data_IF_826269626925
#
_entry.id   IF_826269626925
#
_cell.length_a   1.000
_cell.length_b   1.000
_cell.length_c   1.000
_cell.angle_alpha   90.00
_cell.angle_beta   90.00
_cell.angle_gamma   90.00
#
_symmetry.space_group_name_H-M   'P 1'
#
loop_
_entity.id
_entity.type
_entity.pdbx_description
1 polymer ?
#
# COMPACT_ATOMS: atom_id res chain seq x y z
N UNK A 1 31.41 -15.53 52.11
CA UNK A 1 30.12 -15.11 52.37
C UNK A 1 29.89 -15.00 50.62
N UNK A 2 29.43 -15.59 50.00
CA UNK A 2 29.58 -15.38 48.46
C UNK A 2 28.01 -15.40 48.33
N UNK A 3 27.53 -14.21 47.15
CA UNK A 3 26.42 -14.10 47.05
C UNK A 3 25.62 -14.85 45.66
N UNK A 4 24.42 -14.98 46.19
CA UNK A 4 24.03 -16.27 44.72
C UNK A 4 23.70 -15.94 43.70
N UNK A 5 24.09 -16.30 42.68
CA UNK A 5 23.97 -15.81 41.11
C UNK A 5 22.75 -16.21 40.53
N UNK A 6 22.27 -15.16 40.02
CA UNK A 6 20.37 -15.14 39.75
C UNK A 6 20.65 -16.19 37.79
N UNK A 7 19.20 -16.56 38.46
CA UNK A 7 19.18 -17.35 37.17
C UNK A 7 18.98 -17.02 36.04
N UNK A 8 19.46 -17.22 34.52
CA UNK A 8 19.62 -16.86 33.26
C UNK A 8 17.79 -17.08 32.95
N UNK A 9 17.40 -16.46 32.06
CA UNK A 9 16.43 -15.89 31.33
C UNK A 9 15.33 -17.15 30.95
N UNK A 10 14.38 -17.02 31.62
CA UNK A 10 12.54 -17.82 31.05
C UNK A 10 12.68 -17.01 29.62
N UNK A 11 12.99 -18.63 28.42
CA UNK A 11 12.11 -18.14 26.83
C UNK A 11 11.12 -18.08 27.35
N UNK A 12 10.55 -16.67 27.11
CA UNK A 12 9.07 -16.45 26.61
C UNK A 12 8.59 -17.79 25.80
N UNK A 13 7.72 -18.36 25.80
CA UNK A 13 6.71 -19.60 25.11
C UNK A 13 6.29 -18.71 24.84
N UNK A 14 6.24 -18.70 23.27
CA UNK A 14 5.41 -17.66 22.46
C UNK A 14 3.86 -18.29 22.08
N UNK A 15 3.40 -18.15 22.93
CA UNK A 15 1.97 -18.81 22.72
C UNK A 15 1.50 -19.11 21.00
N UNK A 16 1.44 -20.88 20.74
CA UNK A 16 1.37 -21.22 19.78
C UNK A 16 -0.04 -20.97 19.06
N UNK A 17 -0.77 -20.28 19.68
CA UNK A 17 -2.24 -19.43 19.45
C UNK A 17 -2.14 -18.34 18.97
N UNK A 18 -1.50 -17.06 20.01
CA UNK A 18 -1.17 -16.20 19.48
C UNK A 18 -0.22 -15.79 17.66
N UNK A 19 0.62 -16.84 17.50
CA UNK A 19 0.94 -16.73 16.13
C UNK A 19 -0.01 -17.39 14.90
N UNK A 20 -0.86 -17.82 15.45
CA UNK A 20 -1.94 -18.78 14.50
C UNK A 20 -2.65 -17.06 13.90
N UNK A 21 -3.69 -17.05 15.12
CA UNK A 21 -3.94 -16.05 15.21
C UNK A 21 -3.41 -14.75 14.12
N UNK A 22 -2.00 -14.04 14.46
CA UNK A 22 -1.77 -13.07 13.70
C UNK A 22 -1.14 -13.55 12.30
N UNK A 23 -0.52 -14.80 12.11
CA UNK A 23 -0.78 -15.27 10.75
C UNK A 23 -1.87 -15.42 10.29
N UNK A 24 -3.03 -15.34 10.57
CA UNK A 24 -4.34 -15.56 9.87
C UNK A 24 -4.90 -13.51 9.52
N UNK A 25 -4.44 -12.76 10.49
CA UNK A 25 -4.76 -11.29 10.63
C UNK A 25 -3.41 -10.91 8.82
N UNK A 26 -2.40 -11.19 9.03
CA UNK A 26 -1.84 -10.83 8.06
C UNK A 26 -1.70 -11.34 6.60
N UNK A 27 -2.95 -13.08 6.26
CA UNK A 27 -2.91 -13.34 5.65
C UNK A 27 -4.28 -12.77 4.66
N UNK A 28 -5.31 -12.63 5.85
CA UNK A 28 -6.44 -11.55 5.79
C UNK A 28 -6.21 -10.37 4.93
N UNK A 29 -5.30 -9.21 5.52
CA UNK A 29 -4.78 -8.06 5.10
C UNK A 29 -4.49 -8.31 3.98
N UNK A 30 -3.10 -9.50 3.68
CA UNK A 30 -2.60 -9.34 2.24
C UNK A 30 -3.82 -9.97 1.14
N UNK A 31 -5.19 -10.88 1.59
CA UNK A 31 -5.95 -10.87 1.06
C UNK A 31 -7.03 -9.93 0.17
N UNK A 32 -7.57 -8.75 0.96
CA UNK A 32 -8.26 -8.00 1.21
C UNK A 32 -7.31 -7.02 0.34
N UNK A 33 -6.18 -6.51 0.88
CA UNK A 33 -5.57 -5.24 0.33
C UNK A 33 -5.45 -5.43 -1.46
N UNK A 34 -4.70 -7.49 -1.73
CA UNK A 34 -4.78 -7.47 -3.30
C UNK A 34 -6.33 -7.77 -4.02
N UNK A 35 -7.40 -7.98 -3.23
CA UNK A 35 -8.59 -7.75 -3.92
C UNK A 35 -9.21 -6.43 -4.17
N UNK A 36 -8.37 -5.88 -3.71
CA UNK A 36 -8.81 -4.09 -3.53
C UNK A 36 -8.91 -3.70 -5.29
N UNK A 37 -7.91 -4.38 -6.00
CA UNK A 37 -8.07 -3.84 -7.36
C UNK A 37 -9.37 -4.28 -8.36
N UNK A 38 -9.73 -5.97 -8.15
CA UNK A 38 -10.65 -6.46 -8.51
C UNK A 38 -12.34 -5.65 -8.04
N UNK A 39 -12.18 -5.16 -6.92
CA UNK A 39 -13.29 -4.41 -6.49
C UNK A 39 -13.40 -3.13 -7.05
N UNK A 40 -12.09 -2.16 -7.38
CA UNK A 40 -12.58 -1.26 -7.94
C UNK A 40 -12.67 -1.43 -9.49
N UNK A 41 -12.47 -2.52 -10.02
CA UNK A 41 -12.74 -2.94 -11.44
C UNK A 41 -14.15 -3.41 -11.28
N UNK A 42 -14.91 -3.75 -10.63
CA UNK A 42 -16.18 -4.23 -10.27
C UNK A 42 -17.17 -2.81 -10.31
N UNK A 43 -16.57 -2.28 -9.37
CA UNK A 43 -17.16 -0.99 -8.92
C UNK A 43 -17.52 0.05 -10.25
N UNK A 44 -16.56 -0.12 -11.06
CA UNK A 44 -16.32 0.82 -12.25
C UNK A 44 -17.81 0.59 -13.29
N UNK A 45 -18.00 -0.36 -13.22
CA UNK A 45 -19.53 -0.87 -14.09
C UNK A 45 -20.54 -0.18 -13.49
N UNK A 46 -20.29 0.46 -12.59
CA UNK A 46 -21.93 1.02 -11.61
C UNK A 46 -22.06 2.65 -11.29
N UNK A 47 -20.16 3.23 -11.02
CA UNK A 47 -20.30 4.25 -10.45
C UNK A 47 -18.90 4.98 -11.10
N UNK A 48 -18.71 6.12 -11.48
CA UNK A 48 -17.65 6.53 -11.76
C UNK A 48 -16.09 6.27 -10.92
N UNK A 49 -15.08 6.36 -11.50
CA UNK A 49 -13.78 6.30 -10.99
C UNK A 49 -13.88 7.51 -9.46
N UNK A 50 -14.12 8.54 -9.89
CA UNK A 50 -14.14 9.65 -8.46
C UNK A 50 -15.06 9.25 -7.09
N UNK A 51 -16.25 8.19 -7.46
CA UNK A 51 -17.19 7.92 -6.92
C UNK A 51 -16.93 6.85 -6.03
N UNK A 52 -15.89 5.73 -6.86
CA UNK A 52 -15.35 4.60 -6.16
C UNK A 52 -14.42 4.98 -5.26
N UNK A 53 -13.74 6.46 -5.58
CA UNK A 53 -12.78 6.73 -4.76
C UNK A 53 -13.10 7.59 -3.32
N UNK A 54 -14.17 8.25 -3.67
CA UNK A 54 -14.95 9.01 -2.65
C UNK A 54 -15.06 7.70 -2.11
N UNK A 55 -16.42 6.86 -2.05
CA UNK A 55 -16.83 5.55 -1.35
C UNK A 55 -15.56 5.27 -0.26
N UNK A 56 -14.53 4.68 -1.08
CA UNK A 56 -13.46 4.45 -0.67
C UNK A 56 -12.49 5.05 0.83
N UNK A 57 -12.29 6.47 0.57
CA UNK A 57 -12.12 7.14 1.83
C UNK A 57 -13.35 7.30 2.73
N UNK A 58 -14.26 7.68 2.37
CA UNK A 58 -15.30 8.18 3.53
C UNK A 58 -15.92 6.52 4.22
N UNK A 59 -16.06 5.58 3.64
CA UNK A 59 -16.52 3.96 4.35
C UNK A 59 -15.16 3.61 5.11
N UNK A 60 -13.93 4.02 4.66
CA UNK A 60 -13.02 3.73 5.12
C UNK A 60 -12.75 4.66 6.59
N UNK A 61 -13.41 5.87 6.31
CA UNK A 61 -12.80 6.84 7.45
C UNK A 61 -14.04 6.64 8.82
N UNK A 62 -15.22 5.94 8.27
CA UNK A 62 -16.43 5.66 9.29
C UNK A 62 -15.88 4.07 9.73
N UNK A 63 -14.99 3.47 9.02
CA UNK A 63 -14.88 2.49 9.98
C UNK A 63 -13.58 2.64 10.83
N UNK A 64 -12.37 3.48 10.34
CA UNK A 64 -11.59 3.80 11.26
C UNK A 64 -12.03 4.46 12.25
N UNK A 65 -12.81 5.47 12.09
CA UNK A 65 -13.33 6.07 13.60
C UNK A 65 -13.90 5.51 14.40
N UNK A 66 -14.71 4.38 14.16
CA UNK A 66 -15.12 3.50 15.00
C UNK A 66 -14.37 2.68 15.93
N UNK A 67 -13.24 2.70 14.78
CA UNK A 67 -12.03 1.84 15.66
C UNK A 67 -11.10 2.39 16.81
N UNK A 68 -11.33 3.87 16.03
CA UNK A 68 -10.40 5.15 17.01
C UNK A 68 -11.20 5.61 18.43
N UNK A 69 -12.63 5.32 18.22
CA UNK A 69 -13.36 5.67 19.55
C UNK A 69 -13.18 4.24 20.82
N UNK A 70 -13.29 2.88 20.31
CA UNK A 70 -13.04 2.08 20.86
C UNK A 70 -11.57 2.01 21.54
N UNK A 71 -10.38 2.50 20.83
CA UNK A 71 -9.23 2.83 20.96
C UNK A 71 -8.74 3.44 22.01
N UNK A 72 -9.67 4.77 22.84
CA UNK A 72 -9.71 5.54 23.44
C UNK A 72 -8.07 6.48 23.06
N UNK A 73 -7.80 6.30 22.31
CA UNK A 73 -6.49 7.32 21.92
C UNK A 73 -7.12 8.44 21.80
N UNK A 74 -6.02 9.77 21.75
CA UNK A 74 -6.44 11.17 21.69
C UNK A 74 -5.58 11.52 20.38
N UNK A 75 -6.45 12.66 19.57
CA UNK A 75 -5.79 13.74 18.49
C UNK A 75 -4.77 14.35 18.89
N UNK A 76 -3.79 14.53 18.30
CA UNK A 76 -2.43 15.49 18.62
C UNK A 76 -3.61 17.38 18.54
N UNK A 77 -3.02 17.65 18.87
CA UNK A 77 -3.53 19.25 19.12
C UNK A 77 -2.93 19.94 18.73
N UNK A 78 -1.66 19.73 18.23
CA UNK A 78 -0.43 20.64 17.59
C UNK A 78 -1.39 20.76 16.08
N UNK A 79 -1.41 22.06 15.86
CA UNK A 79 -2.20 22.55 14.56
C UNK A 79 -0.81 22.07 13.24
N UNK A 80 0.61 22.12 13.64
CA UNK A 80 1.86 21.38 12.87
C UNK A 80 1.41 20.01 12.41
N UNK A 81 0.52 19.45 13.28
CA UNK A 81 0.46 17.67 13.00
C UNK A 81 -0.96 17.83 12.11
N UNK A 82 -1.90 18.87 12.43
CA UNK A 82 -3.24 18.59 10.80
C UNK A 82 -2.38 18.62 10.02
N UNK A 83 -1.44 19.66 9.84
CA UNK A 83 -0.85 20.57 8.60
C UNK A 83 -0.12 18.84 7.69
N UNK A 84 0.69 18.19 8.19
CA UNK A 84 1.76 17.42 8.01
C UNK A 84 0.54 16.01 7.57
N UNK A 85 -0.57 15.59 8.12
CA UNK A 85 -1.41 14.48 7.88
C UNK A 85 -2.77 15.62 6.73
N UNK A 86 -2.68 16.71 6.35
CA UNK A 86 -2.97 16.71 5.34
C UNK A 86 -2.32 16.80 3.84
N UNK A 87 -1.34 16.50 4.01
CA UNK A 87 -0.44 16.62 2.92
C UNK A 87 -0.59 14.93 2.91
N UNK A 88 -0.05 14.53 4.06
CA UNK A 88 -0.08 12.88 3.96
C UNK A 88 -1.78 12.46 3.22
N UNK A 89 -2.86 12.88 3.84
CA UNK A 89 -4.40 12.72 3.13
C UNK A 89 -4.43 12.68 1.72
N UNK A 90 -3.60 13.71 0.92
CA UNK A 90 -3.32 14.04 -0.59
C UNK A 90 -2.22 12.46 -1.18
N UNK A 91 -1.30 12.41 -0.20
CA UNK A 91 -0.46 11.46 -0.77
C UNK A 91 -0.49 9.79 -0.46
N UNK A 92 -1.17 9.54 0.07
CA UNK A 92 -1.59 8.64 0.87
C UNK A 92 -3.10 7.89 0.08
N UNK A 93 -4.08 8.73 0.00
CA UNK A 93 -5.65 8.34 -0.47
C UNK A 93 -5.86 9.36 -1.55
N UNK A 94 -5.92 10.58 -1.52
CA UNK A 94 -6.65 11.40 -2.25
C UNK A 94 -6.33 11.16 -3.47
N UNK A 95 -5.17 11.40 -3.88
CA UNK A 95 -4.35 11.53 -4.90
C UNK A 95 -4.37 10.12 -5.96
N UNK A 96 -3.69 8.82 -4.85
CA UNK A 96 -3.78 7.08 -4.91
C UNK A 96 -4.97 6.79 -5.37
N UNK A 97 -5.78 6.93 -4.94
CA UNK A 97 -7.26 6.38 -5.35
C UNK A 97 -8.13 6.51 -6.43
N UNK A 98 -8.21 7.78 -6.13
CA UNK A 98 -8.35 9.00 -8.12
C UNK A 98 -7.56 8.32 -9.00
N UNK A 99 -6.56 8.16 -8.80
CA UNK A 99 -5.48 7.91 -10.08
C UNK A 99 -5.71 6.03 -10.21
N UNK A 100 -5.84 5.14 -9.45
CA UNK A 100 -6.07 3.79 -9.36
C UNK A 100 -7.49 3.22 -9.93
N UNK A 101 -8.43 4.04 -9.51
CA UNK A 101 -9.60 4.59 -9.91
C UNK A 101 -9.47 4.50 -11.58
N UNK A 102 -8.92 5.41 -12.22
CA UNK A 102 -8.84 6.84 -12.84
C UNK A 102 -8.32 5.32 -13.42
N UNK A 103 -6.86 4.93 -13.39
CA UNK A 103 -6.23 4.07 -14.33
C UNK A 103 -7.38 2.55 -14.46
N UNK A 104 -7.71 1.82 -13.83
CA UNK A 104 -8.67 0.53 -14.10
C UNK A 104 -9.67 0.73 -15.12
N UNK A 105 -9.44 2.16 -15.70
CA UNK A 105 -10.77 2.13 -16.55
C UNK A 105 -10.22 1.82 -18.17
N UNK A 106 -8.79 1.77 -18.12
CA UNK A 106 -8.00 1.65 -19.34
C UNK A 106 -6.70 0.35 -18.69
N UNK A 107 -6.71 0.27 -17.89
CA UNK A 107 -5.55 -1.25 -17.25
C UNK A 107 -6.51 -2.70 -16.88
N UNK A 108 -6.20 -3.72 -16.58
CA UNK A 108 -6.41 -4.33 -16.17
C UNK A 108 -5.99 -3.98 -14.41
N UNK A 109 -7.34 -4.75 -13.73
CA UNK A 109 -6.62 -5.16 -12.41
C UNK A 109 -5.35 -5.55 -11.74
N UNK A 110 -4.83 -6.70 -12.70
CA UNK A 110 -4.05 -7.54 -12.12
C UNK A 110 -2.68 -6.26 -12.91
N UNK A 111 -2.83 -5.59 -13.66
CA UNK A 111 -1.69 -4.83 -14.07
C UNK A 111 -1.49 -3.45 -13.04
N UNK A 112 -2.57 -3.01 -12.33
CA UNK A 112 -3.05 -2.05 -11.88
C UNK A 112 -1.98 -2.69 -10.06
N UNK A 113 -2.01 -4.01 -10.08
CA UNK A 113 -1.75 -4.55 -8.76
C UNK A 113 0.25 -4.55 -8.70
N UNK A 114 -0.04 -4.91 -9.77
CA UNK A 114 1.54 -4.97 -10.37
C UNK A 114 2.09 -3.45 -10.21
N UNK A 115 1.81 -2.51 -10.78
CA UNK A 115 2.17 -1.25 -10.45
C UNK A 115 2.24 -0.60 -8.96
N UNK A 116 1.18 -1.42 -8.29
CA UNK A 116 1.56 -0.92 -6.97
C UNK A 116 2.93 -1.37 -6.15
N UNK A 117 2.77 -2.60 -6.69
CA UNK A 117 4.18 -3.22 -5.90
C UNK A 117 5.31 -2.76 -6.12
N UNK A 118 5.74 -1.58 -7.48
CA UNK A 118 6.30 -0.51 -7.49
C UNK A 118 6.92 0.32 -6.02
N UNK A 119 5.50 0.46 -5.61
CA UNK A 119 6.11 1.71 -4.22
C UNK A 119 7.19 1.31 -3.64
N UNK A 120 7.85 0.20 -2.74
CA UNK A 120 8.97 0.53 -2.46
C UNK A 120 10.09 1.12 -3.15
N UNK A 121 9.98 0.93 -4.43
CA UNK A 121 10.91 1.28 -5.16
C UNK A 121 10.67 3.13 -5.41
N UNK A 122 10.19 3.38 -5.33
CA UNK A 122 9.67 4.66 -5.17
C UNK A 122 10.07 5.56 -3.95
N UNK A 123 9.42 4.85 -2.70
CA UNK A 123 10.44 5.11 -1.38
C UNK A 123 11.51 5.19 -1.52
N UNK A 124 12.20 4.35 -2.07
CA UNK A 124 13.89 4.39 -2.04
C UNK A 124 14.33 5.59 -2.83
N UNK A 125 13.34 6.08 -4.16
CA UNK A 125 13.67 7.03 -4.85
C UNK A 125 13.62 8.52 -4.08
N UNK A 126 12.36 8.27 -3.44
CA UNK A 126 12.16 9.51 -2.53
C UNK A 126 12.74 9.79 -1.42
N UNK A 127 13.62 8.70 -1.01
CA UNK A 127 14.25 8.86 0.86
C UNK A 127 15.49 9.15 0.53
N UNK A 128 16.09 8.90 -1.00
CA UNK A 128 17.46 8.84 -1.03
C UNK A 128 17.37 10.17 -1.75
N UNK A 129 16.93 10.50 -2.95
CA UNK A 129 17.19 11.71 -3.92
C UNK A 129 16.16 12.83 -3.28
N UNK A 130 15.20 12.89 -2.86
CA UNK A 130 14.55 13.88 -2.56
C UNK A 130 14.44 14.56 -0.95
N UNK A 131 14.46 13.34 0.26
CA UNK A 131 14.57 14.22 1.61
C UNK A 131 16.37 13.71 1.61
N UNK A 132 16.81 12.95 1.63
CA UNK A 132 18.55 12.48 1.97
C UNK A 132 18.04 11.96 3.05
N UNK A 133 16.91 11.54 3.54
CA UNK A 133 17.38 10.48 4.59
C UNK A 133 18.19 9.17 5.04
N UNK A 134 18.28 8.83 3.99
CA UNK A 134 18.99 7.16 3.81
C UNK A 134 20.11 7.62 2.66
N UNK A 135 20.85 6.35 2.68
CA UNK A 135 22.06 6.32 1.50
C UNK A 135 21.64 4.79 1.21
N UNK A 136 21.21 4.66 0.08
CA UNK A 136 21.56 3.63 -0.65
C UNK A 136 22.95 2.52 -0.94
N UNK A 137 22.46 1.61 -0.41
CA UNK A 137 23.91 0.24 -0.47
C UNK A 137 23.49 -0.26 -2.03
N UNK A 138 24.74 -0.95 -2.31
CA UNK A 138 24.83 -1.01 -3.56
C UNK A 138 23.64 -2.08 -4.15
N UNK A 139 23.53 -2.85 -3.32
CA UNK A 139 22.06 -4.26 -3.88
C UNK A 139 20.96 -3.10 -3.53
N UNK A 140 20.65 -2.21 -2.89
CA UNK A 140 19.49 -1.52 -3.16
C UNK A 140 19.23 -0.49 -4.16
N UNK A 141 20.43 0.06 -4.98
CA UNK A 141 21.02 0.48 -6.24
C UNK A 141 20.87 -0.13 -7.10
N UNK A 142 21.09 -1.68 -6.83
CA UNK A 142 21.04 -2.60 -8.36
C UNK A 142 18.99 -2.89 -8.23
N UNK A 143 18.91 -2.93 -7.15
CA UNK A 143 17.33 -3.12 -7.06
C UNK A 143 16.32 -2.29 -7.53
N UNK A 144 16.66 -1.14 -7.44
CA UNK A 144 15.94 0.12 -8.11
C UNK A 144 15.76 0.36 -9.35
N UNK A 145 17.13 0.20 -10.16
CA UNK A 145 17.42 -0.08 -11.70
C UNK A 145 17.01 -1.27 -12.10
N UNK A 146 16.96 -2.20 -11.40
CA UNK A 146 15.94 -3.76 -12.00
C UNK A 146 14.74 -3.61 -11.99
N UNK A 147 14.25 -3.18 -10.97
CA UNK A 147 12.75 -2.74 -10.58
C UNK A 147 12.09 -1.51 -12.02
N UNK A 148 12.79 -0.80 -12.13
CA UNK A 148 12.62 0.49 -13.29
C UNK A 148 12.88 0.00 -14.43
N UNK A 149 13.58 -1.33 -14.52
CA UNK A 149 13.77 -1.72 -16.32
C UNK A 149 12.66 -3.08 -15.96
N UNK A 150 12.10 -3.20 -14.95
CA UNK A 150 10.57 -4.04 -14.86
C UNK A 150 9.46 -3.28 -15.20
N UNK A 151 9.68 -2.16 -14.61
CA UNK A 151 8.49 -1.47 -15.20
C UNK A 151 8.48 -1.53 -16.82
N UNK A 152 9.90 -0.89 -17.61
CA UNK A 152 9.72 -0.83 -18.78
C UNK A 152 9.51 -1.72 -19.61
N UNK A 153 9.61 -2.96 -18.98
CA UNK A 153 8.86 -4.54 -19.69
C UNK A 153 7.61 -4.64 -19.62
N UNK A 154 7.06 -4.03 -18.38
CA UNK A 154 5.44 -3.90 -18.72
C UNK A 154 4.87 -3.09 -19.11
N UNK A 155 5.45 -1.69 -19.54
CA UNK A 155 4.89 -0.62 -20.55
C UNK A 155 5.03 -1.35 -21.72
N UNK A 156 6.67 -1.96 -22.34
CA UNK A 156 6.34 -2.35 -23.25
C UNK A 156 6.75 -1.64 -24.71
N UNK A 157 6.99 -0.41 -24.49
CA UNK A 157 6.97 0.60 -25.19
C UNK A 157 7.31 0.29 -26.97
N UNK A 158 8.53 -1.00 -27.56
CA UNK A 158 8.06 -1.65 -28.49
C UNK A 158 7.25 -2.32 -28.62
N UNK A 159 6.11 -2.39 -28.36
CA UNK A 159 4.96 -3.16 -29.27
C UNK A 159 4.26 -1.39 -29.82
N UNK A 160 4.33 -2.03 -31.13
CA UNK A 160 3.70 -0.94 -32.25
C UNK A 160 2.26 -1.04 -31.87
N UNK A 161 1.37 -1.14 -31.04
CA UNK A 161 0.20 -1.00 -30.62
C UNK A 161 -0.69 0.66 -29.93
N UNK A 162 -1.92 0.97 -29.75
CA UNK A 162 -2.45 2.19 -29.44
C UNK A 162 -1.64 2.84 -28.36
N UNK A 163 -1.40 4.10 -28.43
CA UNK A 163 -0.34 5.10 -27.71
C UNK A 163 -1.53 5.93 -26.88
N UNK A 164 -2.72 5.35 -27.12
CA UNK A 164 -3.95 5.57 -26.30
C UNK A 164 -4.32 5.12 -25.35
N UNK A 165 -5.02 6.00 -24.39
CA UNK A 165 -6.12 5.20 -22.94
C UNK A 165 -4.54 4.42 -22.01
N UNK A 166 -4.40 3.01 -22.62
CA UNK A 166 -3.83 2.15 -21.50
C UNK A 166 -2.16 2.61 -20.95
N UNK A 167 -1.49 3.71 -22.32
CA UNK A 167 -0.24 4.14 -21.72
C UNK A 167 -0.61 5.39 -20.17
N UNK A 168 -1.62 6.22 -20.50
CA UNK A 168 -2.19 6.86 -19.45
C UNK A 168 -2.35 6.08 -18.04
N UNK A 169 -3.31 5.39 -18.26
CA UNK A 169 -3.57 4.52 -17.07
C UNK A 169 -2.34 3.91 -16.49
N UNK A 170 -1.45 3.19 -17.07
CA UNK A 170 -0.31 2.78 -16.67
C UNK A 170 0.72 3.95 -15.62
N UNK A 171 0.73 5.19 -16.87
CA UNK A 171 1.46 6.41 -15.88
C UNK A 171 0.63 6.85 -14.99
N UNK A 172 -0.47 6.51 -14.60
CA UNK A 172 -1.21 6.86 -13.25
C UNK A 172 -1.32 5.85 -12.44
N UNK A 173 -1.07 4.62 -12.39
CA UNK A 173 -0.95 3.75 -11.74
C UNK A 173 0.56 3.76 -10.90
N UNK A 174 1.55 4.44 -11.91
CA UNK A 174 3.14 4.48 -11.11
C UNK A 174 2.95 5.93 -10.75
N UNK A 175 1.60 6.97 -11.00
CA UNK A 175 1.53 7.96 -10.32
C UNK A 175 1.24 7.65 -8.95
N UNK A 176 0.21 6.81 -8.68
CA UNK A 176 -0.31 6.48 -7.63
C UNK A 176 1.16 5.53 -6.45
N UNK A 177 1.79 4.88 -6.87
CA UNK A 177 2.97 4.11 -6.27
C UNK A 177 4.52 5.20 -6.30
N UNK A 178 4.02 6.30 -6.77
CA UNK A 178 4.84 7.48 -7.02
C UNK A 178 4.48 8.61 -5.26
N UNK A 179 3.08 8.86 -5.55
CA UNK A 179 2.50 9.27 -4.22
C UNK A 179 2.81 8.61 -3.36
N UNK A 180 2.46 7.54 -3.23
CA UNK A 180 2.89 6.33 -2.12
C UNK A 180 4.27 6.58 -1.18
N UNK A 181 5.15 6.06 -2.25
CA UNK A 181 7.08 6.53 -2.19
C UNK A 181 6.93 7.89 -1.46
N UNK A 182 6.54 8.98 -2.07
CA UNK A 182 6.67 10.34 -1.09
C UNK A 182 5.87 10.58 0.16
N UNK A 183 5.08 10.05 0.34
CA UNK A 183 4.26 9.93 1.44
C UNK A 183 5.05 9.19 2.32
N UNK A 184 5.26 7.61 2.12
CA UNK A 184 6.26 7.16 3.37
C UNK A 184 7.42 7.91 3.58
N UNK A 185 7.99 8.62 2.68
CA UNK A 185 9.62 8.99 3.13
C UNK A 185 8.96 10.23 3.37
N UNK A 186 7.96 11.45 3.50
CA UNK A 186 7.90 11.85 4.18
C UNK A 186 7.15 12.44 5.42
N UNK A 187 6.24 10.80 5.31
CA UNK A 187 5.71 10.44 7.11
C UNK A 187 6.75 10.34 8.02
N UNK A 188 8.50 9.72 7.32
CA UNK A 188 8.73 9.33 8.49
C UNK A 188 10.34 10.65 8.22
N UNK A 189 10.24 11.50 7.77
CA UNK A 189 10.89 13.08 8.09
C UNK A 189 10.07 13.95 8.80
N UNK A 190 9.16 14.33 8.84
CA UNK A 190 8.15 15.28 9.15
C UNK A 190 7.32 14.53 10.19
N UNK A 191 6.62 13.46 10.34
CA UNK A 191 5.25 13.21 10.93
C UNK A 191 6.14 12.03 12.01
N UNK A 192 7.60 11.38 11.85
CA UNK A 192 8.05 10.51 12.71
C UNK A 192 8.12 11.22 14.15
N UNK A 193 8.88 11.86 14.05
CA UNK A 193 8.79 12.53 15.31
C UNK A 193 8.16 13.43 16.57
N UNK A 194 7.04 13.50 15.57
CA UNK A 194 5.89 13.48 16.90
C UNK A 194 5.01 12.35 17.41
N UNK A 195 5.63 11.19 16.97
CA UNK A 195 5.24 9.93 17.77
C UNK A 195 3.54 9.56 18.00
N UNK A 196 3.20 9.66 16.42
CA UNK A 196 1.94 9.59 16.85
C UNK A 196 1.45 8.23 16.54
N UNK A 197 0.89 7.37 17.24
CA UNK A 197 0.59 6.44 17.03
C UNK A 197 -0.24 5.73 15.90
N UNK A 198 0.32 4.57 15.42
CA UNK A 198 -0.54 4.14 14.44
C UNK A 198 -1.83 3.78 14.11
N UNK A 199 -3.00 3.85 14.53
CA UNK A 199 -4.29 3.94 14.54
C UNK A 199 -4.75 5.51 14.59
N UNK A 200 -3.96 6.15 15.36
CA UNK A 200 -4.10 7.62 15.46
C UNK A 200 -3.95 8.37 13.63
N UNK A 201 -2.66 7.91 13.25
CA UNK A 201 -2.46 8.09 12.12
C UNK A 201 -3.14 7.43 11.23
N UNK A 202 -3.54 6.20 10.90
CA UNK A 202 -4.49 6.24 10.24
C UNK A 202 -5.76 6.43 10.09
N UNK A 203 -6.28 6.87 11.21
CA UNK A 203 -7.68 7.49 11.27
C UNK A 203 -7.81 8.99 10.93
N UNK A 204 -6.42 9.90 11.21
CA UNK A 204 -6.30 11.08 10.62
C UNK A 204 -5.99 11.42 9.11
N UNK A 205 -5.26 10.08 8.73
CA UNK A 205 -4.52 10.64 7.46
C UNK A 205 -6.01 10.05 6.52
N UNK A 206 -6.68 8.80 6.39
CA UNK A 206 -8.21 8.39 6.05
C UNK A 206 -9.37 9.53 6.17
N UNK A 207 -9.16 9.65 7.31
CA UNK A 207 -9.83 10.98 7.93
C UNK A 207 -10.27 11.98 7.06
N UNK A 208 -9.05 13.10 6.94
CA UNK A 208 -8.77 14.00 6.23
C UNK A 208 -9.24 13.71 5.35
N UNK A 209 -9.06 12.54 4.39
CA UNK A 209 -9.02 12.33 2.78
C UNK A 209 -9.74 12.47 2.85
N UNK A 210 -11.35 11.68 3.67
CA UNK A 210 -12.52 11.94 3.85
C UNK A 210 -13.22 13.02 3.76
N UNK A 211 -12.71 13.78 4.51
CA UNK A 211 -13.39 15.33 4.46
C UNK A 211 -13.09 15.92 3.37
N UNK A 212 -11.73 15.63 2.71
CA UNK A 212 -11.23 16.25 1.26
C UNK A 212 -12.23 16.02 0.12
N UNK A 213 -12.63 14.56 0.03
CA UNK A 213 -13.02 14.22 -0.96
C UNK A 213 -14.87 14.21 -1.12
N UNK A 214 -15.44 14.70 0.69
CA UNK A 214 -16.78 15.11 0.58
C UNK A 214 -17.27 16.65 0.16
N UNK A 215 -15.78 17.31 0.54
CA UNK A 215 -15.66 18.81 -0.39
C UNK A 215 -15.62 18.67 -1.63
N UNK A 216 -15.15 17.91 -2.28
CA UNK A 216 -14.96 17.48 -3.39
C UNK A 216 -16.14 17.20 -4.40
N UNK A 217 -17.00 16.48 -3.48
CA UNK A 217 -18.15 15.85 -3.83
C UNK A 217 -18.83 16.31 -5.28
N UNK A 218 -18.74 17.99 -5.60
CA UNK A 218 -19.69 18.93 -6.72
C UNK A 218 -19.56 18.30 -8.07
N UNK A 219 -17.70 17.94 -7.98
CA UNK A 219 -16.56 17.81 -9.13
C UNK A 219 -16.52 16.39 -9.43
N UNK A 220 -16.18 15.30 -8.00
CA UNK A 220 -15.76 14.33 -8.70
C UNK A 220 -17.23 12.55 -8.71
N UNK A 221 -18.29 13.35 -7.79
CA UNK A 221 -19.42 12.33 -7.82
C UNK A 221 -20.78 12.91 -8.51
N UNK A 222 -19.83 12.93 -9.53
CA UNK A 222 -20.97 13.17 -10.71
C UNK A 222 -21.15 13.03 -12.01
N UNK A 223 -21.41 11.24 -11.73
CA UNK A 223 -21.57 10.25 -13.09
C UNK A 223 -22.86 9.35 -12.35
N UNK A 224 -23.78 9.04 -13.23
CA UNK A 224 -24.33 8.46 -13.15
C UNK A 224 -24.03 7.17 -11.90
N UNK A 225 -24.71 6.80 -11.64
CA UNK A 225 -24.94 5.37 -10.31
C UNK A 225 -26.21 4.53 -10.40
N UNK A 226 -25.47 3.19 -10.86
CA UNK A 226 -26.04 2.06 -11.15
C UNK A 226 -25.92 1.05 -9.86
N UNK A 227 -26.64 0.89 -8.67
CA UNK A 227 -26.52 0.09 -7.47
C UNK A 227 -26.67 -1.54 -7.75
N UNK A 228 -25.98 -1.94 -8.48
CA UNK A 228 -26.45 -3.38 -8.40
C UNK A 228 -25.64 -4.20 -7.22
N UNK A 229 -25.68 -5.28 -6.71
CA UNK A 229 -25.45 -5.77 -5.59
C UNK A 229 -23.66 -5.65 -5.93
N UNK A 230 -23.08 -6.58 -7.11
CA UNK A 230 -21.52 -6.76 -6.87
C UNK A 230 -20.91 -5.42 -6.99
N UNK A 231 -21.85 -4.07 -6.99
CA UNK A 231 -21.09 -3.23 -7.00
C UNK A 231 -21.48 -2.23 -5.87
N UNK A 232 -22.61 -2.45 -4.93
CA UNK A 232 -22.31 -1.84 -3.61
C UNK A 232 -21.82 -3.25 -3.00
N UNK A 233 -21.29 -4.61 -2.98
CA UNK A 233 -20.73 -5.10 -2.16
C UNK A 233 -19.01 -4.34 -2.34
N UNK A 234 -18.42 -4.73 -3.68
CA UNK A 234 -17.20 -3.78 -4.11
C UNK A 234 -17.06 -2.65 -3.57
N UNK A 235 -18.11 -1.75 -3.12
CA UNK A 235 -17.60 -0.28 -2.42
C UNK A 235 -17.58 -0.63 -1.25
N UNK A 236 -18.43 -1.43 -0.67
CA UNK A 236 -18.32 -1.81 1.21
C UNK A 236 -17.06 -2.04 1.30
N UNK A 237 -16.48 -3.19 0.22
CA UNK A 237 -15.69 -4.18 0.71
C UNK A 237 -14.50 -3.06 0.54
N UNK A 238 -14.32 -2.29 -0.26
CA UNK A 238 -13.08 -1.31 -0.18
C UNK A 238 -13.07 -0.48 0.42
N UNK A 239 -14.36 0.13 0.63
CA UNK A 239 -13.99 1.23 2.09
C UNK A 239 -13.80 0.28 3.49
N UNK A 240 -14.64 -0.40 3.64
CA UNK A 240 -15.02 -1.16 5.13
C UNK A 240 -13.67 -2.24 5.71
N UNK A 241 -13.66 -2.94 4.52
CA UNK A 241 -12.66 -4.44 4.64
C UNK A 241 -11.45 -3.58 4.56
N UNK A 242 -11.01 -2.91 2.95
CA UNK A 242 -9.97 -2.40 2.38
C UNK A 242 -9.32 -1.54 3.51
N UNK A 243 -9.52 -0.18 3.94
CA UNK A 243 -9.30 1.07 4.52
C UNK A 243 -9.32 0.66 6.19
N UNK A 244 -10.51 -0.18 6.80
CA UNK A 244 -11.11 -0.44 8.12
C UNK A 244 -10.28 -1.27 8.66
N UNK A 245 -10.67 -2.58 7.99
CA UNK A 245 -10.49 -3.83 9.18
C UNK A 245 -9.03 -4.50 8.51
N UNK A 246 -8.51 -4.12 7.46
CA UNK A 246 -7.18 -4.35 7.07
C UNK A 246 -6.28 -3.59 8.21
N UNK A 247 -6.38 -2.00 7.94
CA UNK A 247 -5.56 -1.66 8.72
C UNK A 247 -5.05 -2.02 10.32
N UNK A 248 -7.01 -2.27 10.70
CA UNK A 248 -6.93 -2.71 11.82
C UNK A 248 -5.70 -4.48 12.16
N UNK A 249 -5.77 -5.09 11.52
CA UNK A 249 -5.11 -6.59 11.20
C UNK A 249 -3.82 -6.04 10.94
N UNK A 250 -3.57 -5.14 10.40
CA UNK A 250 -2.03 -4.54 10.01
C UNK A 250 -1.56 -4.04 11.50
N UNK A 251 -2.43 -3.36 11.73
CA UNK A 251 -1.80 -2.76 13.42
C UNK A 251 -1.28 -4.05 14.26
N UNK A 252 -2.13 -4.81 14.31
CA UNK A 252 -2.27 -6.51 15.69
C UNK A 252 -0.68 -7.07 14.81
N UNK A 253 -0.70 -7.02 13.57
CA UNK A 253 0.94 -8.01 12.90
C UNK A 253 2.01 -6.66 13.31
N UNK A 254 1.71 -5.64 13.02
CA UNK A 254 2.95 -4.65 13.33
C UNK A 254 3.14 -4.50 14.68
N UNK A 255 2.09 -4.55 15.58
CA UNK A 255 2.58 -4.80 17.05
C UNK A 255 3.29 -6.24 17.32
N UNK A 256 3.16 -7.40 16.60
CA UNK A 256 3.65 -8.45 16.85
C UNK A 256 4.53 -8.92 16.65
N UNK A 257 4.81 -8.86 15.43
CA UNK A 257 6.01 -9.26 14.54
C UNK A 257 7.20 -7.98 14.27
N UNK A 258 6.67 -7.16 14.42
CA UNK A 258 7.23 -5.78 13.98
C UNK A 258 7.04 -5.23 12.67
N UNK A 259 8.00 -4.11 12.19
CA UNK A 259 7.92 -3.23 10.80
C UNK A 259 8.31 -4.09 9.96
N UNK A 260 9.46 -5.02 10.32
CA UNK A 260 10.47 -5.80 9.18
C UNK A 260 9.55 -6.97 8.51
N UNK A 261 8.48 -7.62 9.37
CA UNK A 261 8.25 -8.86 8.93
C UNK A 261 6.35 -8.55 8.38
N UNK A 262 5.95 -7.18 8.70
CA UNK A 262 4.52 -6.63 8.44
C UNK A 262 4.47 -6.10 6.98
N UNK A 263 5.89 -5.28 6.97
CA UNK A 263 6.18 -4.80 5.76
C UNK A 263 5.52 -5.97 4.36
N UNK A 264 5.97 -7.46 4.47
CA UNK A 264 6.10 -8.36 3.48
C UNK A 264 4.58 -8.71 3.07
N UNK A 265 3.92 -7.98 3.67
CA UNK A 265 2.39 -8.55 3.02
C UNK A 265 1.97 -7.43 2.03
N UNK A 266 3.01 -6.40 1.79
CA UNK A 266 3.23 -5.60 -0.12
C UNK A 266 3.59 -6.41 -0.97
N UNK A 267 4.42 -7.68 -0.73
CA UNK A 267 4.36 -8.73 -1.62
C UNK A 267 3.41 -9.36 -2.03
N UNK A 268 2.64 -10.04 -1.16
CA UNK A 268 1.17 -10.94 -1.02
C UNK A 268 -0.05 -9.78 -2.22
N UNK A 269 -0.16 -8.99 -2.14
CA UNK A 269 -0.75 -7.94 -2.57
C UNK A 269 -1.11 -7.90 -4.46
N UNK A 270 0.07 -7.81 -4.87
CA UNK A 270 0.02 -8.00 -6.19
C UNK A 270 -0.19 -9.83 -6.98
N UNK A 271 0.34 -10.25 -6.03
CA UNK A 271 -0.13 -12.32 -6.37
C UNK A 271 -1.39 -12.36 -6.19
N UNK A 272 -2.24 -11.39 -5.48
CA UNK A 272 -3.90 -11.82 -4.92
C UNK A 272 -4.37 -10.72 -6.29
N UNK A 273 -3.70 -9.83 -6.56
CA UNK A 273 -4.45 -8.93 -7.80
C UNK A 273 -4.15 -9.96 -8.99
N UNK A 274 -3.41 -9.89 -9.52
CA UNK A 274 -3.30 -11.37 -10.60
C UNK A 274 -4.26 -12.22 -10.91
N UNK A 275 -3.74 -12.90 -9.38
CA UNK A 275 -4.66 -14.15 -9.50
C UNK A 275 -6.60 -14.06 -9.81
N UNK A 276 -6.65 -13.13 -8.77
CA UNK A 276 -7.84 -12.53 -8.75
C UNK A 276 -8.76 -11.63 -10.12
N UNK A 277 -7.52 -10.97 -10.56
CA UNK A 277 -8.13 -10.78 -12.02
C UNK A 277 -8.35 -11.88 -13.15
N UNK A 278 -7.49 -12.84 -12.80
CA UNK A 278 -7.06 -13.88 -14.16
C UNK A 278 -8.44 -14.65 -13.95
N UNK A 279 -8.56 -15.30 -12.51
CA UNK A 279 -9.83 -16.29 -12.61
C UNK A 279 -11.01 -15.65 -12.40
N UNK A 280 -11.37 -14.56 -11.74
CA UNK A 280 -12.76 -13.97 -11.67
C UNK A 280 -13.08 -13.11 -12.85
N UNK A 281 -12.13 -12.29 -13.17
CA UNK A 281 -12.49 -10.88 -13.93
C UNK A 281 -12.03 -11.66 -15.30
N UNK A 282 -11.88 -12.46 -15.28
CA UNK A 282 -11.02 -13.27 -16.60
C UNK A 282 -10.64 -12.86 -17.78
N UNK A 283 -9.42 -11.57 -17.04
CA UNK A 283 -8.36 -10.73 -17.54
C UNK A 283 -7.69 -11.33 -18.10
N UNK A 284 -7.16 -11.32 -19.57
CA UNK A 284 -5.78 -11.59 -20.10
C UNK A 284 -4.49 -11.00 -20.34
N UNK A 285 -4.12 -11.54 -20.12
CA UNK A 285 -2.03 -10.72 -19.87
C UNK A 285 -1.60 -11.07 -20.93
N UNK A 286 -0.48 -10.01 -21.76
CA UNK A 286 0.24 -10.54 -22.53
C UNK A 286 1.41 -10.91 -21.69
N UNK A 287 2.36 -11.20 -22.25
CA UNK A 287 3.58 -12.01 -21.68
C UNK A 287 4.57 -10.87 -21.11
N UNK A 288 4.41 -9.89 -21.59
CA UNK A 288 5.74 -9.04 -21.27
C UNK A 288 5.20 -8.73 -19.61
N UNK A 289 3.57 -8.35 -19.29
CA UNK A 289 3.12 -8.13 -17.96
C UNK A 289 3.64 -8.82 -16.60
N UNK A 290 3.34 -10.71 -16.95
CA UNK A 290 4.20 -11.35 -16.10
C UNK A 290 5.53 -11.39 -15.81
N UNK A 291 6.01 -11.17 -17.16
CA UNK A 291 7.96 -11.07 -16.94
C UNK A 291 8.24 -9.71 -16.56
N UNK A 292 7.77 -8.98 -16.44
CA UNK A 292 7.95 -7.31 -15.58
C UNK A 292 7.71 -7.89 -14.76
N UNK A 293 6.66 -8.32 -13.69
CA UNK A 293 5.82 -8.33 -12.72
C UNK A 293 7.16 -9.06 -11.93
N UNK A 294 7.60 -10.39 -12.52
CA UNK A 294 8.61 -10.69 -11.69
C UNK A 294 10.12 -9.87 -11.68
N UNK A 295 10.38 -9.29 -12.67
CA UNK A 295 11.36 -8.70 -12.68
C UNK A 295 11.38 -7.40 -11.54
N UNK A 296 10.40 -6.82 -11.54
CA UNK A 296 9.25 -5.77 -10.52
C UNK A 296 9.70 -6.42 -8.90
N UNK A 297 9.24 -7.51 -8.77
CA UNK A 297 9.49 -8.21 -7.28
C UNK A 297 10.97 -8.41 -7.04
N UNK A 298 11.81 -9.30 -7.58
CA UNK A 298 13.21 -8.96 -7.64
C UNK A 298 13.66 -7.60 -7.50
N UNK A 299 13.38 -7.01 -8.22
CA UNK A 299 14.54 -5.29 -7.67
C UNK A 299 13.73 -4.68 -6.15
N UNK A 300 12.19 -5.01 -6.32
CA UNK A 300 11.36 -4.33 -4.90
C UNK A 300 12.48 -5.45 -4.38
N UNK A 301 12.49 -6.46 -3.88
CA UNK A 301 13.33 -7.47 -2.47
C UNK A 301 14.77 -7.23 -2.61
N UNK A 302 15.79 -6.63 -3.68
CA UNK A 302 16.78 -6.35 -3.49
C UNK A 302 16.76 -4.57 -3.19
N UNK A 303 15.74 -3.98 -3.39
CA UNK A 303 15.62 -2.66 -2.61
C UNK A 303 14.92 -2.55 -1.36
N UNK A 304 13.91 -3.48 -1.02
CA UNK A 304 14.11 -3.72 0.45
C UNK A 304 15.59 -4.34 1.36
N UNK A 305 16.13 -4.95 0.62
CA UNK A 305 17.79 -5.44 1.46
C UNK A 305 17.08 -6.92 1.79
N UNK A 306 16.08 -7.37 0.88
CA UNK A 306 16.14 -8.82 1.69
C UNK A 306 16.92 -10.16 0.53
N UNK A 307 17.26 -9.36 -0.56
CA UNK A 307 17.87 -10.36 -1.35
C UNK A 307 19.48 -9.51 -1.17
N UNK A 308 20.41 -9.42 -1.17
CA UNK A 308 21.76 -9.33 -1.00
C UNK A 308 22.99 -9.65 -2.08
N UNK A 309 23.15 -8.94 -3.46
CA UNK A 309 24.38 -9.26 -4.09
C UNK A 309 25.25 -10.03 -3.64
N UNK A 310 26.04 -11.47 -4.21
CA UNK A 310 27.21 -12.10 -3.88
C UNK A 310 28.53 -10.95 -3.68
N UNK A 311 28.88 -11.19 -2.35
CA UNK A 311 29.69 -10.51 -2.02
C UNK A 311 29.99 -9.32 -0.93
N UNK A 312 28.62 -8.90 -0.51
CA UNK A 312 28.19 -7.99 0.68
C UNK A 312 27.83 -8.72 1.97
N UNK A 313 27.96 -10.14 2.17
CA UNK A 313 27.56 -10.79 3.49
C UNK A 313 28.39 -10.54 4.36
N UNK A 314 29.68 -10.02 4.34
CA UNK A 314 31.22 -10.08 4.87
C UNK A 314 30.96 -8.59 5.68
N UNK A 315 30.51 -7.52 5.23
CA UNK A 315 31.04 -6.40 6.59
C UNK A 315 30.48 -5.79 7.27
N UNK A 316 29.12 -6.48 7.40
CA UNK A 316 28.56 -6.11 9.23
C UNK A 316 28.95 -7.10 10.15
N UNK A 317 29.48 -7.75 10.48
CA UNK A 317 29.97 -8.42 11.44
C UNK A 317 30.81 -7.74 12.56
N UNK A 318 31.05 -6.25 12.07
CA UNK A 318 32.58 -5.48 13.58
C UNK A 318 32.29 -3.90 12.95
N UNK A 319 31.17 -3.47 13.83
CA UNK A 319 31.11 -2.11 14.50
C UNK A 319 29.59 -2.09 15.22
#
# INVERSE_FOLDING_TARGET
MSAPVAPVGRVEKHDTASTLGTTLRFAAAGLVWGSSFLFIKVALDGVSFGQVAWSRAVLGALALVVVFAVSRRKLPRQPIVWAHFTVLAFLFAVFPYLLFAWAEQYVSSGLASIYNATTPIMTAIFATLVFRVEKLTRSQIAGVTLGIFGVLVIIAPWQAGDISGSLLGQLACLGAALCYGAAMSYQRKFVAPYKVPGVTSATMNIGIAAVIYLLLTPIIATGPVNLTLPVVASLLALGILGTGMAYVWNYRVLAEWGPTRTSTVTYITPVIGVILGFVILKETMSWHEPVGAVIVLVGVLLAQGRLKLPGQGFRNATR
#
